data_IF_678466707955
#
_entry.id   IF_678466707955
#
_cell.length_a   1.000
_cell.length_b   1.000
_cell.length_c   1.000
_cell.angle_alpha   90.00
_cell.angle_beta   90.00
_cell.angle_gamma   90.00
#
_symmetry.space_group_name_H-M   'P 1'
#
loop_
_entity.id
_entity.type
_entity.pdbx_description
1 polymer ?
#
# COMPACT_ATOMS: atom_id res chain seq x y z
N UNK A 1 -22.99 -5.50 5.89
CA UNK A 1 -21.63 -5.96 4.94
C UNK A 1 -20.45 -6.49 5.13
N UNK A 2 -20.21 -7.46 4.48
CA UNK A 2 -18.45 -7.71 4.76
C UNK A 2 -17.30 -7.36 3.72
N UNK A 3 -17.46 -5.89 4.19
CA UNK A 3 -16.05 -5.29 3.45
C UNK A 3 -15.10 -5.31 4.21
N UNK A 4 -14.89 -6.18 4.97
CA UNK A 4 -13.17 -6.53 5.83
C UNK A 4 -12.75 -7.48 4.05
N UNK A 5 -13.81 -8.38 3.32
CA UNK A 5 -13.20 -8.57 2.50
C UNK A 5 -12.64 -7.93 1.12
N UNK A 6 -13.24 -6.80 0.97
CA UNK A 6 -12.47 -5.64 0.03
C UNK A 6 -11.07 -5.41 0.27
N UNK A 7 -10.59 -5.71 1.55
CA UNK A 7 -8.98 -5.50 1.49
C UNK A 7 -8.32 -6.46 0.98
N UNK A 8 -8.59 -7.60 0.94
CA UNK A 8 -7.35 -8.78 -0.44
C UNK A 8 -7.99 -8.83 -1.62
N UNK A 9 -8.64 -7.97 -2.09
CA UNK A 9 -8.92 -7.66 -3.72
C UNK A 9 -8.13 -7.04 -4.26
N UNK A 10 -7.72 -7.92 -4.92
CA UNK A 10 -6.47 -7.23 -5.65
C UNK A 10 -6.51 -5.78 -6.40
N UNK A 11 -8.10 -5.91 -7.20
CA UNK A 11 -8.52 -4.20 -7.41
C UNK A 11 -8.31 -3.19 -6.77
N UNK A 12 -9.36 -3.38 -5.56
CA UNK A 12 -9.38 -2.71 -3.90
C UNK A 12 -7.70 -2.14 -3.92
N UNK A 13 -6.68 -3.13 -3.54
CA UNK A 13 -5.59 -2.75 -3.50
C UNK A 13 -4.76 -1.52 -4.29
N UNK A 14 -5.14 -1.33 -5.31
CA UNK A 14 -4.40 -0.79 -6.60
C UNK A 14 -5.11 0.13 -6.78
N UNK A 15 -6.99 0.43 -6.51
CA UNK A 15 -7.77 1.19 -6.85
C UNK A 15 -7.38 2.51 -6.15
N UNK A 16 -6.44 2.96 -5.08
CA UNK A 16 -6.07 3.90 -4.11
C UNK A 16 -4.69 4.67 -4.92
N UNK A 17 -4.52 5.57 -5.41
CA UNK A 17 -3.61 6.15 -6.59
C UNK A 17 -2.12 6.04 -5.72
N UNK A 18 -2.02 5.99 -4.23
CA UNK A 18 -0.82 6.41 -3.31
C UNK A 18 -0.38 5.20 -3.25
N UNK A 19 -1.35 3.82 -3.02
CA UNK A 19 -0.93 2.84 -2.22
C UNK A 19 -0.16 2.01 -3.93
N UNK A 20 -0.96 2.16 -5.17
CA UNK A 20 -0.51 1.99 -6.26
C UNK A 20 0.87 2.58 -6.95
N UNK A 21 1.09 3.72 -5.72
CA UNK A 21 2.31 4.21 -6.47
C UNK A 21 3.30 3.75 -5.47
N UNK A 22 2.99 3.28 -4.34
CA UNK A 22 3.89 2.97 -3.30
C UNK A 22 4.55 1.28 -3.92
N UNK A 23 3.49 0.36 -4.32
CA UNK A 23 3.42 -0.76 -5.07
C UNK A 23 4.75 -0.39 -6.27
N UNK A 24 4.74 0.21 -7.19
CA UNK A 24 5.48 0.71 -8.36
C UNK A 24 6.44 0.72 -7.61
N UNK A 25 6.87 1.44 -6.61
CA UNK A 25 8.31 2.08 -6.19
C UNK A 25 8.99 0.60 -5.63
N UNK A 26 8.25 0.03 -4.65
CA UNK A 26 8.81 -1.44 -4.16
C UNK A 26 8.90 -2.38 -5.20
N UNK A 27 8.31 -2.70 -6.14
CA UNK A 27 8.47 -3.66 -7.39
C UNK A 27 10.46 -3.12 -8.03
N UNK A 28 10.67 -1.65 -7.77
CA UNK A 28 12.22 -1.68 -8.17
C UNK A 28 13.12 -1.82 -7.21
N UNK A 29 12.59 -2.35 -5.87
CA UNK A 29 13.39 -2.82 -4.67
C UNK A 29 13.02 -2.01 -3.47
N UNK A 30 13.70 -2.68 -2.16
CA UNK A 30 12.89 -2.56 -1.27
C UNK A 30 13.03 -1.23 -0.45
N UNK A 31 12.69 -0.62 0.39
CA UNK A 31 12.22 1.22 1.27
C UNK A 31 12.09 0.67 2.04
N UNK A 32 12.61 1.06 3.45
CA UNK A 32 12.06 1.46 4.60
C UNK A 32 10.93 2.54 4.76
N UNK A 33 10.27 2.09 5.39
CA UNK A 33 8.64 2.54 5.73
C UNK A 33 9.10 4.01 5.63
N UNK A 34 10.02 4.60 6.84
CA UNK A 34 10.58 6.03 6.98
C UNK A 34 10.89 6.99 5.37
N UNK A 35 11.29 5.78 4.57
CA UNK A 35 11.25 6.62 3.19
C UNK A 35 10.36 6.77 2.31
N UNK A 36 9.68 5.10 2.54
CA UNK A 36 8.04 5.77 1.79
C UNK A 36 7.26 6.96 2.38
N UNK A 37 7.19 7.16 3.52
CA UNK A 37 6.56 8.49 3.82
C UNK A 37 7.07 9.26 3.52
N UNK A 38 8.24 9.99 3.69
CA UNK A 38 8.86 11.16 3.13
C UNK A 38 8.10 10.99 1.63
N UNK A 39 8.76 10.51 1.22
CA UNK A 39 8.65 10.33 -0.49
C UNK A 39 7.07 10.47 -0.98
N UNK A 40 6.12 10.14 -0.69
CA UNK A 40 4.97 10.21 -0.86
C UNK A 40 4.28 10.87 0.33
N UNK A 41 4.72 11.54 0.69
CA UNK A 41 4.16 12.76 1.91
C UNK A 41 3.17 12.31 2.66
N UNK A 42 3.24 11.60 3.11
CA UNK A 42 2.20 10.34 4.07
C UNK A 42 2.54 10.40 5.57
N UNK A 43 2.06 9.71 6.61
CA UNK A 43 2.20 9.57 7.94
C UNK A 43 3.10 8.36 7.90
N UNK A 44 3.89 7.89 8.48
CA UNK A 44 3.93 6.37 8.74
C UNK A 44 2.93 4.98 9.09
N UNK A 45 2.18 5.36 9.90
CA UNK A 45 0.96 4.64 10.07
C UNK A 45 0.30 4.79 8.74
N UNK A 46 0.11 5.86 7.81
CA UNK A 46 -0.67 5.76 6.21
C UNK A 46 0.26 4.77 5.89
N UNK A 47 1.45 4.45 5.48
CA UNK A 47 2.83 3.26 4.71
C UNK A 47 2.08 2.19 5.65
N UNK A 48 1.66 1.88 6.24
CA UNK A 48 2.00 0.80 6.80
C UNK A 48 0.32 0.22 7.20
N UNK A 49 -0.23 1.13 6.65
CA UNK A 49 -1.98 0.29 6.22
C UNK A 49 -1.62 0.43 4.87
N UNK A 50 -1.26 0.85 4.26
CA UNK A 50 -0.95 0.75 2.46
C UNK A 50 -0.83 -0.53 2.43
N UNK A 51 0.58 -0.49 2.93
CA UNK A 51 1.24 -2.08 2.98
C UNK A 51 0.44 -3.13 3.32
N UNK A 52 0.03 -3.03 4.25
CA UNK A 52 -0.79 -4.65 5.24
C UNK A 52 -1.99 -4.55 3.64
N UNK A 53 -2.60 -3.51 3.51
CA UNK A 53 -3.36 -4.28 2.01
C UNK A 53 -2.66 -4.46 0.88
N UNK A 54 -1.81 -4.23 0.60
CA UNK A 54 -1.13 -4.71 -0.48
C UNK A 54 0.02 -6.04 0.17
N UNK A 55 -0.11 -6.40 0.91
CA UNK A 55 0.15 -7.87 1.24
C UNK A 55 -0.66 -9.08 1.66
N UNK A 56 -2.15 -8.60 2.25
CA UNK A 56 -2.99 -9.42 2.13
C UNK A 56 -3.79 -9.34 0.64
N UNK A 57 -3.80 -8.05 -0.25
CA UNK A 57 -4.11 -8.85 -1.60
C UNK A 57 -2.63 -9.42 -2.36
N UNK A 58 -1.40 -9.62 -1.81
CA UNK A 58 -0.32 -10.68 -2.11
C UNK A 58 -0.05 -9.94 -3.62
N UNK A 59 0.16 -8.65 -3.79
CA UNK A 59 0.93 -8.23 -4.42
C UNK A 59 2.20 -7.49 -4.48
#
# INVERSE_FOLDING_TARGET
MPTARATADPFHAVSDPTRRAILDRLRRGAAPVTELAAGFRVSRPAVSRHLRVLRDARL
#
